data_IF_706645279592
#
_entry.id   IF_706645279592
#
_cell.length_a   1.000
_cell.length_b   1.000
_cell.length_c   1.000
_cell.angle_alpha   90.00
_cell.angle_beta   90.00
_cell.angle_gamma   90.00
#
_symmetry.space_group_name_H-M   'P 1'
#
loop_
_entity.id
_entity.type
_entity.pdbx_description
1 polymer ?
#
# COMPACT_ATOMS: atom_id res chain seq x y z
N UNK A 1 -42.67 34.32 -23.13
CA UNK A 1 -41.56 34.18 -24.05
C UNK A 1 -40.18 33.93 -23.41
N UNK A 2 -39.72 35.51 -22.71
CA UNK A 2 -38.86 35.92 -21.56
C UNK A 2 -38.67 35.03 -20.80
N UNK A 3 -39.26 34.63 -19.90
CA UNK A 3 -39.82 33.40 -18.71
C UNK A 3 -39.51 32.07 -19.23
N UNK A 4 -39.72 31.57 -20.20
CA UNK A 4 -39.49 30.04 -20.34
C UNK A 4 -38.40 30.26 -21.10
N UNK A 5 -37.98 30.83 -21.77
CA UNK A 5 -35.86 30.94 -22.13
C UNK A 5 -35.30 31.12 -20.63
N UNK A 6 -35.61 31.62 -19.75
CA UNK A 6 -35.12 31.55 -18.49
C UNK A 6 -34.97 30.49 -17.83
N UNK A 7 -35.91 29.85 -17.43
CA UNK A 7 -36.26 28.46 -17.56
C UNK A 7 -35.26 27.12 -17.93
N UNK A 8 -35.68 27.89 -19.07
CA UNK A 8 -34.96 26.63 -19.96
C UNK A 8 -33.04 26.64 -19.80
N UNK A 9 -33.07 28.10 -19.75
CA UNK A 9 -31.41 28.05 -19.17
C UNK A 9 -31.05 27.94 -18.06
N UNK A 10 -31.79 27.91 -16.91
CA UNK A 10 -31.86 27.15 -15.52
C UNK A 10 -31.87 25.52 -15.89
N UNK A 11 -32.76 25.14 -16.24
CA UNK A 11 -32.78 23.40 -16.61
C UNK A 11 -31.40 23.37 -17.25
N UNK A 12 -31.10 24.20 -18.42
CA UNK A 12 -29.76 23.66 -18.96
C UNK A 12 -28.21 23.75 -17.48
N UNK A 13 -28.85 24.88 -17.10
CA UNK A 13 -27.33 25.22 -16.14
C UNK A 13 -27.05 23.81 -15.12
N UNK A 14 -28.92 23.34 -14.61
CA UNK A 14 -28.75 22.71 -13.84
C UNK A 14 -28.18 20.94 -14.28
N UNK A 15 -28.52 20.82 -15.73
CA UNK A 15 -28.28 19.47 -16.41
C UNK A 15 -26.48 19.19 -16.53
N UNK A 16 -26.04 20.70 -16.72
CA UNK A 16 -24.47 20.78 -16.47
C UNK A 16 -23.83 20.59 -15.63
N UNK A 17 -24.07 20.56 -14.25
CA UNK A 17 -24.36 20.56 -12.94
C UNK A 17 -23.89 19.06 -12.53
N UNK A 18 -24.73 18.05 -13.67
CA UNK A 18 -24.59 16.79 -12.76
C UNK A 18 -22.89 16.44 -12.77
N UNK A 19 -22.53 17.03 -11.94
CA UNK A 19 -20.93 16.05 -11.82
C UNK A 19 -20.92 14.38 -11.91
N UNK A 20 -19.89 14.06 -12.78
CA UNK A 20 -20.27 12.53 -12.77
C UNK A 20 -19.88 12.09 -11.53
N UNK A 21 -20.31 11.07 -10.99
CA UNK A 21 -20.57 10.56 -9.85
C UNK A 21 -20.07 9.19 -10.41
N UNK A 22 -18.44 9.09 -9.86
CA UNK A 22 -18.45 7.16 -10.37
C UNK A 22 -18.02 6.62 -9.04
N UNK A 23 -18.62 5.25 -9.33
CA UNK A 23 -18.20 4.23 -8.69
C UNK A 23 -17.85 3.14 -9.38
N UNK A 24 -16.48 3.17 -8.72
CA UNK A 24 -15.58 1.52 -9.57
C UNK A 24 -15.66 0.36 -8.56
N UNK A 25 -16.09 -0.70 -8.93
CA UNK A 25 -15.48 -2.06 -7.89
C UNK A 25 -14.64 -2.37 -8.68
N UNK A 26 -13.46 -2.59 -8.09
CA UNK A 26 -12.11 -3.39 -8.05
C UNK A 26 -11.74 -4.58 -7.41
N UNK A 27 -10.38 -5.01 -7.98
CA UNK A 27 -10.42 -5.99 -6.96
C UNK A 27 -9.28 -6.56 -7.56
N UNK A 28 -8.14 -7.86 -6.67
CA UNK A 28 -7.10 -9.02 -6.68
C UNK A 28 -7.58 -10.19 -6.36
N UNK A 29 -7.51 -11.06 -7.26
CA UNK A 29 -7.25 -12.53 -6.87
C UNK A 29 -6.24 -12.97 -7.05
N UNK A 30 -5.66 -13.60 -5.93
CA UNK A 30 -4.30 -13.74 -5.71
C UNK A 30 -4.22 -15.51 -5.16
N UNK A 31 -3.87 -16.62 -5.95
CA UNK A 31 -3.61 -18.24 -5.96
C UNK A 31 -2.64 -18.67 -6.39
N UNK A 32 -2.10 -19.50 -5.46
CA UNK A 32 -1.06 -20.31 -5.49
C UNK A 32 -0.47 -21.46 -4.46
N UNK A 33 0.00 -21.97 -4.86
CA UNK A 33 1.37 -23.33 -3.97
C UNK A 33 2.19 -22.27 -2.93
N UNK A 34 2.34 -22.60 -1.88
CA UNK A 34 3.76 -22.10 -0.94
C UNK A 34 3.88 -23.27 -0.49
N UNK A 35 5.23 -23.23 -0.07
CA UNK A 35 5.79 -24.11 1.05
C UNK A 35 6.96 -23.05 1.79
N UNK A 36 6.64 -23.36 2.81
CA UNK A 36 6.97 -22.33 4.54
C UNK A 36 7.78 -23.50 5.12
N UNK A 37 9.19 -23.22 5.45
CA UNK A 37 10.13 -24.40 5.86
C UNK A 37 9.99 -25.74 5.55
N UNK A 38 10.33 -26.61 6.55
CA UNK A 38 9.74 -27.86 6.22
C UNK A 38 8.67 -28.27 6.04
N UNK A 39 7.32 -27.80 5.73
CA UNK A 39 6.06 -27.87 5.41
C UNK A 39 5.63 -28.42 4.50
N UNK A 40 4.54 -29.34 4.13
CA UNK A 40 4.25 -29.83 2.78
C UNK A 40 3.90 -28.23 1.85
N UNK A 41 4.02 -28.25 0.15
CA UNK A 41 3.34 -27.44 -0.24
C UNK A 41 2.36 -27.33 -0.05
N UNK A 42 1.11 -26.17 -0.01
CA UNK A 42 -0.22 -26.06 0.01
C UNK A 42 -0.79 -24.86 -0.63
N UNK A 43 -2.01 -25.17 -1.03
CA UNK A 43 -2.70 -24.27 -1.63
C UNK A 43 -3.01 -22.83 -0.90
N UNK A 44 -2.87 -21.27 -1.14
CA UNK A 44 -3.09 -20.68 -0.18
C UNK A 44 -3.63 -19.31 -1.39
N UNK A 45 -4.40 -18.56 -0.75
CA UNK A 45 -4.03 -17.13 -1.49
C UNK A 45 -3.20 -16.49 -0.47
N UNK A 46 -3.08 -15.08 -1.61
CA UNK A 46 -1.90 -14.60 -1.27
C UNK A 46 -0.72 -15.14 -1.34
N UNK A 47 -0.14 -16.34 -2.20
CA UNK A 47 1.07 -16.70 -2.02
C UNK A 47 2.81 -15.95 -2.38
N UNK A 48 2.39 -14.96 -2.85
CA UNK A 48 3.30 -13.98 -3.57
C UNK A 48 3.63 -13.00 -2.36
N UNK A 49 2.57 -12.72 -1.17
CA UNK A 49 2.78 -12.05 -0.32
C UNK A 49 1.89 -10.73 -0.52
N UNK A 50 1.18 -10.45 -1.49
CA UNK A 50 0.03 -9.72 -1.75
C UNK A 50 -1.71 -10.11 -1.62
N UNK A 51 -2.10 -9.97 -0.72
CA UNK A 51 -3.59 -10.74 -0.09
C UNK A 51 -4.54 -10.26 -1.46
N UNK A 52 -5.75 -10.99 -1.69
CA UNK A 52 -6.71 -10.91 -2.29
C UNK A 52 -7.52 -10.24 -1.62
N UNK A 53 -8.25 -9.55 -2.50
CA UNK A 53 -8.87 -8.10 -2.11
C UNK A 53 -10.29 -7.75 -3.02
N UNK A 54 -11.18 -7.19 -2.79
CA UNK A 54 -12.44 -6.96 -3.19
C UNK A 54 -12.58 -5.02 -2.50
N UNK A 55 -13.22 -4.06 -3.47
CA UNK A 55 -13.59 -2.73 -3.18
C UNK A 55 -14.65 -2.19 -3.83
N UNK A 56 -14.98 -1.06 -3.26
CA UNK A 56 -15.61 -0.08 -4.04
C UNK A 56 -14.87 1.16 -3.88
N UNK A 57 -15.01 2.25 -4.79
CA UNK A 57 -14.13 3.56 -4.79
C UNK A 57 -14.98 4.25 -5.52
N UNK A 58 -15.13 5.84 -4.65
CA UNK A 58 -15.77 6.63 -6.07
C UNK A 58 -15.33 7.85 -5.42
N UNK A 59 -15.86 9.10 -6.48
CA UNK A 59 -15.53 10.33 -6.73
C UNK A 59 -16.72 10.93 -7.08
N UNK A 60 -17.07 12.16 -6.15
CA UNK A 60 -17.94 13.06 -7.00
C UNK A 60 -17.20 14.31 -6.72
N UNK A 61 -17.67 14.91 -8.15
CA UNK A 61 -17.52 16.26 -8.16
C UNK A 61 -18.32 17.43 -7.54
N UNK A 62 -17.71 18.33 -6.30
CA UNK A 62 -18.98 19.03 -5.56
C UNK A 62 -18.79 20.11 -6.27
N UNK A 63 -17.90 20.64 -7.43
CA UNK A 63 -17.77 21.89 -8.17
C UNK A 63 -16.73 22.91 -7.27
N UNK A 64 -16.14 23.60 -8.39
CA UNK A 64 -15.33 24.62 -7.69
C UNK A 64 -13.99 23.50 -7.61
N UNK A 65 -13.26 22.34 -8.12
CA UNK A 65 -12.67 21.79 -8.16
C UNK A 65 -12.66 20.78 -6.85
N UNK A 66 -13.85 21.03 -5.83
CA UNK A 66 -13.84 20.08 -4.67
C UNK A 66 -14.45 18.58 -5.33
N UNK A 67 -13.61 17.68 -4.61
CA UNK A 67 -14.35 16.39 -4.78
C UNK A 67 -14.48 15.66 -3.33
N UNK A 68 -15.79 14.74 -3.50
CA UNK A 68 -15.79 14.21 -2.07
C UNK A 68 -15.32 12.47 -2.74
N UNK A 69 -14.71 11.82 -1.69
CA UNK A 69 -13.93 10.31 -2.25
C UNK A 69 -13.96 9.59 -1.23
N UNK A 70 -14.37 8.60 -1.20
CA UNK A 70 -14.40 7.04 -0.86
C UNK A 70 -13.71 6.07 -1.16
N UNK A 71 -12.89 5.12 -0.25
CA UNK A 71 -12.56 3.47 -0.31
C UNK A 71 -13.43 2.94 0.58
N UNK A 72 -14.00 1.63 0.05
CA UNK A 72 -14.09 0.80 0.93
C UNK A 72 -13.93 -1.02 0.47
N UNK A 73 -12.85 -1.46 0.58
CA UNK A 73 -12.18 -2.29 1.17
C UNK A 73 -11.95 -3.43 1.67
N UNK A 74 -12.04 -4.83 1.17
CA UNK A 74 -12.17 -6.05 2.06
C UNK A 74 -11.28 -7.01 1.71
N UNK A 75 -10.30 -7.85 2.08
CA UNK A 75 -9.49 -8.75 1.83
C UNK A 75 -10.66 -10.57 2.11
N UNK A 76 -10.24 -11.26 1.37
CA UNK A 76 -10.39 -12.36 0.88
C UNK A 76 -9.58 -13.76 0.58
N UNK A 77 -9.83 -15.21 1.15
CA UNK A 77 -8.79 -16.09 1.01
C UNK A 77 -9.49 -17.08 -0.07
N UNK A 78 -9.55 -16.69 -1.83
CA UNK A 78 -9.71 -17.46 -3.07
C UNK A 78 -9.69 -19.04 -2.42
N UNK A 79 -8.76 -19.73 -1.51
CA UNK A 79 -8.40 -20.83 -0.92
C UNK A 79 -9.54 -21.48 -0.25
N UNK A 80 -10.20 -20.66 0.20
CA UNK A 80 -11.19 -21.38 1.43
C UNK A 80 -12.90 -20.30 1.14
N UNK A 81 -12.73 -19.36 0.41
CA UNK A 81 -13.90 -18.45 0.23
C UNK A 81 -14.04 -17.30 1.43
N UNK A 82 -13.30 -18.09 2.42
CA UNK A 82 -13.22 -16.94 3.45
C UNK A 82 -13.11 -15.62 3.48
N UNK A 83 -13.49 -14.82 4.34
CA UNK A 83 -13.09 -12.80 4.37
C UNK A 83 -11.81 -13.19 5.01
N UNK A 84 -10.73 -12.38 4.52
CA UNK A 84 -9.06 -12.27 4.94
C UNK A 84 -9.00 -11.70 6.48
N UNK A 85 -9.90 -12.08 7.44
CA UNK A 85 -9.80 -11.52 8.91
C UNK A 85 -10.26 -11.93 10.02
N UNK A 86 -9.34 -11.44 11.32
CA UNK A 86 -10.24 -12.63 12.72
C UNK A 86 -11.01 -11.67 13.42
N UNK A 87 -10.63 -10.60 12.83
CA UNK A 87 -11.98 -9.24 13.87
C UNK A 87 -13.46 -9.28 13.48
N UNK A 88 -14.19 -9.96 12.39
CA UNK A 88 -15.26 -9.92 11.94
C UNK A 88 -15.55 -8.52 11.56
N UNK A 89 -14.65 -8.01 10.98
CA UNK A 89 -14.83 -6.81 10.46
C UNK A 89 -15.08 -6.92 8.58
N UNK A 90 -15.94 -5.94 7.32
CA UNK A 90 -16.16 -6.08 6.53
C UNK A 90 -15.00 -5.59 5.95
N UNK A 91 -14.82 -4.68 6.06
CA UNK A 91 -14.00 -3.65 5.34
C UNK A 91 -12.24 -3.58 5.89
N UNK A 92 -11.69 -4.62 6.41
CA UNK A 92 -10.97 -4.70 7.19
C UNK A 92 -9.21 -3.95 6.90
N UNK A 93 -9.94 -3.60 5.51
CA UNK A 93 -8.53 -3.31 4.69
C UNK A 93 -8.28 -1.67 4.66
N UNK A 94 -9.89 -1.08 4.07
CA UNK A 94 -9.81 0.30 3.99
C UNK A 94 -11.02 0.42 4.04
N UNK A 95 -11.76 1.68 4.63
CA UNK A 95 -13.11 2.36 5.09
C UNK A 95 -12.83 3.50 5.33
N UNK A 96 -12.62 4.41 4.59
CA UNK A 96 -12.44 5.78 4.72
C UNK A 96 -13.58 6.49 3.93
N UNK A 97 -13.66 8.14 3.67
CA UNK A 97 -14.39 8.63 3.26
C UNK A 97 -13.75 10.29 3.13
N UNK A 98 -13.00 10.77 2.29
CA UNK A 98 -12.49 12.22 2.14
C UNK A 98 -12.98 13.24 1.49
N UNK A 99 -12.09 14.49 0.81
CA UNK A 99 -12.36 15.58 0.51
C UNK A 99 -11.36 16.00 -0.34
N UNK A 100 -11.11 15.69 -1.88
CA UNK A 100 -9.78 16.74 -2.32
C UNK A 100 -9.92 17.82 -3.18
N UNK A 101 -8.62 18.77 -3.05
CA UNK A 101 -9.30 20.09 -3.91
C UNK A 101 -7.69 20.26 -4.12
N UNK A 102 -7.84 21.70 -4.63
CA UNK A 102 -6.25 22.37 -5.18
C UNK A 102 -5.68 22.61 -3.77
N UNK A 103 -6.19 22.77 -2.20
CA UNK A 103 -5.14 22.13 -0.93
C UNK A 103 -5.20 20.90 -0.66
N UNK A 104 -5.13 19.91 -1.33
CA UNK A 104 -4.66 18.62 -0.79
C UNK A 104 -5.57 17.84 -0.82
N UNK A 105 -5.84 17.19 -0.28
CA UNK A 105 -6.84 15.62 0.13
C UNK A 105 -6.74 15.84 1.94
N UNK A 106 -8.12 15.60 2.56
CA UNK A 106 -7.92 15.09 3.84
C UNK A 106 -8.93 14.08 3.95
N UNK A 107 -8.73 12.53 4.34
CA UNK A 107 -9.36 11.37 4.40
C UNK A 107 -9.44 11.31 6.44
N UNK A 108 -10.77 10.20 6.29
CA UNK A 108 -11.63 10.01 7.70
C UNK A 108 -11.92 9.01 7.86
N UNK A 109 -10.80 7.71 8.66
CA UNK A 109 -11.74 6.65 8.25
C UNK A 109 -10.24 5.54 8.68
N UNK A 110 -10.75 4.20 8.81
CA UNK A 110 -9.94 3.28 8.59
C UNK A 110 -9.28 3.03 7.52
N UNK A 111 -8.01 3.50 7.40
CA UNK A 111 -6.85 3.60 6.02
C UNK A 111 -5.03 2.69 5.77
N UNK A 112 -4.77 3.00 5.27
CA UNK A 112 -3.18 2.60 5.27
C UNK A 112 -2.52 3.60 6.22
N UNK A 113 -1.79 3.51 7.24
CA UNK A 113 -0.75 4.34 7.53
C UNK A 113 0.10 5.04 6.63
N UNK A 114 0.74 6.28 7.15
CA UNK A 114 1.62 6.87 6.30
C UNK A 114 3.09 6.19 6.53
N UNK A 115 3.65 5.71 7.48
CA UNK A 115 4.57 4.76 8.11
C UNK A 115 4.40 3.53 7.32
N UNK A 116 3.79 2.74 6.80
CA UNK A 116 3.74 1.74 5.28
C UNK A 116 3.61 2.54 4.02
N UNK A 117 3.43 3.23 3.65
CA UNK A 117 4.32 3.90 2.69
C UNK A 117 5.53 4.38 2.66
N UNK A 118 5.86 5.33 3.45
CA UNK A 118 7.12 5.30 3.72
C UNK A 118 8.39 4.30 3.63
N UNK A 119 7.96 2.83 4.15
CA UNK A 119 8.58 1.80 4.11
C UNK A 119 8.68 1.29 3.23
N UNK A 120 7.78 0.06 2.43
CA UNK A 120 7.98 -0.88 1.93
C UNK A 120 6.81 -0.68 0.48
N UNK A 121 5.60 -0.02 0.70
CA UNK A 121 4.68 0.24 -0.54
C UNK A 121 4.82 0.88 -1.21
N UNK A 122 6.00 1.83 -1.39
CA UNK A 122 6.32 2.61 -2.17
C UNK A 122 7.46 2.33 -3.28
N UNK A 123 8.17 1.11 -2.32
CA UNK A 123 9.28 0.59 -3.28
C UNK A 123 8.78 0.00 -4.96
N UNK A 124 9.60 0.52 -5.61
CA UNK A 124 9.36 -0.18 -7.45
C UNK A 124 9.13 -1.17 -7.16
N UNK A 125 8.97 -2.27 -6.77
CA UNK A 125 8.43 -3.42 -7.30
C UNK A 125 7.43 -3.46 -5.54
N UNK A 126 6.77 -4.12 -6.01
CA UNK A 126 5.56 -4.59 -4.82
C UNK A 126 5.77 -5.83 -4.30
N UNK A 127 7.05 -6.36 -4.54
CA UNK A 127 7.73 -7.89 -4.41
C UNK A 127 8.10 -8.08 -3.29
N UNK A 128 8.63 -7.28 -2.03
CA UNK A 128 8.75 -7.63 -0.57
C UNK A 128 7.58 -8.47 -0.06
N UNK A 129 8.14 -9.44 -0.03
CA UNK A 129 7.07 -10.34 0.72
C UNK A 129 7.24 -10.27 2.17
N UNK A 130 6.28 -10.95 2.82
CA UNK A 130 6.46 -10.84 4.11
C UNK A 130 7.85 -11.20 4.89
N UNK A 131 8.78 -11.60 4.35
CA UNK A 131 9.90 -12.04 4.81
C UNK A 131 10.59 -11.17 4.50
N UNK A 132 11.06 -10.61 3.41
CA UNK A 132 11.81 -9.58 3.24
C UNK A 132 11.29 -8.40 4.21
N UNK A 133 10.24 -8.27 4.46
CA UNK A 133 9.81 -7.30 5.45
C UNK A 133 10.27 -7.47 6.77
N UNK A 134 10.38 -9.11 7.69
CA UNK A 134 10.38 -9.44 9.10
C UNK A 134 11.61 -9.90 9.16
N UNK A 135 12.58 -9.47 8.00
CA UNK A 135 14.23 -9.37 7.90
C UNK A 135 14.72 -7.99 8.62
N UNK A 136 13.85 -6.96 7.96
CA UNK A 136 14.03 -5.95 8.56
C UNK A 136 13.47 -5.38 9.92
N UNK A 137 12.23 -6.00 10.45
CA UNK A 137 11.90 -5.99 11.94
C UNK A 137 10.99 -4.80 11.84
N UNK A 138 10.07 -4.56 10.31
CA UNK A 138 9.19 -3.75 10.12
C UNK A 138 7.78 -4.44 11.21
N UNK A 139 7.46 -3.68 11.46
CA UNK A 139 6.27 -3.61 12.36
C UNK A 139 6.08 -2.40 13.10
N UNK A 140 5.79 -1.59 12.04
CA UNK A 140 5.88 -0.27 12.70
C UNK A 140 4.79 0.47 13.04
N UNK A 141 3.97 1.25 12.58
CA UNK A 141 2.55 1.99 13.01
C UNK A 141 1.27 0.49 12.42
N UNK A 142 1.53 -0.69 12.08
CA UNK A 142 1.06 -1.24 11.26
C UNK A 142 1.04 -1.30 9.81
N UNK A 143 0.24 -1.73 9.19
CA UNK A 143 0.14 -1.41 7.78
C UNK A 143 -1.47 -0.66 7.39
N UNK A 144 -2.16 -1.19 8.61
CA UNK A 144 -3.71 -0.15 8.65
C UNK A 144 -4.27 -0.15 10.19
N UNK A 145 -4.42 0.98 10.14
CA UNK A 145 -5.12 1.86 11.53
C UNK A 145 -6.60 2.48 11.36
N UNK A 146 -7.58 2.11 12.31
CA UNK A 146 -8.97 2.69 12.45
C UNK A 146 -8.68 4.20 12.96
N UNK A 147 -9.62 5.14 13.28
CA UNK A 147 -10.10 6.48 13.50
C UNK A 147 -8.43 7.06 12.85
N UNK A 148 -8.52 7.06 11.85
CA UNK A 148 -6.99 8.54 11.14
C UNK A 148 -8.29 9.21 10.71
N UNK A 149 -7.49 10.63 11.11
CA UNK A 149 -7.78 12.02 10.27
C UNK A 149 -6.39 11.82 9.83
N UNK A 150 -6.12 11.70 8.09
CA UNK A 150 -4.78 12.08 7.43
C UNK A 150 -5.20 13.47 6.33
N UNK A 151 -3.98 14.34 6.23
CA UNK A 151 -3.82 15.60 5.20
C UNK A 151 -2.68 14.52 4.53
N UNK A 152 -3.03 14.69 3.05
CA UNK A 152 -2.19 14.61 1.97
C UNK A 152 -2.34 15.92 1.09
N UNK A 153 -1.22 16.43 1.53
CA UNK A 153 -0.49 17.94 0.75
C UNK A 153 -0.64 18.32 -1.09
N UNK A 154 -1.47 19.04 -1.71
CA UNK A 154 -0.61 18.69 -3.42
C UNK A 154 0.83 18.41 -3.45
N UNK A 155 1.18 18.14 -4.69
CA UNK A 155 2.26 17.73 -5.11
C UNK A 155 3.02 19.17 -5.64
N UNK A 156 3.90 19.67 -4.78
CA UNK A 156 4.69 20.58 -5.58
C UNK A 156 6.20 20.50 -5.77
N UNK A 157 7.17 20.34 -7.10
CA UNK A 157 8.38 20.21 -7.44
C UNK A 157 8.87 18.78 -7.16
N UNK A 158 7.28 18.22 -7.12
CA UNK A 158 7.47 16.17 -6.98
C UNK A 158 7.62 15.89 -5.09
N UNK A 159 7.42 16.98 -4.29
CA UNK A 159 7.40 16.72 -2.93
C UNK A 159 5.95 16.73 -2.33
N UNK A 160 5.28 15.91 -1.97
CA UNK A 160 3.85 15.93 -1.18
C UNK A 160 4.26 15.48 0.21
N UNK A 161 3.51 16.16 1.07
CA UNK A 161 3.47 16.23 2.97
C UNK A 161 2.73 15.40 3.37
N UNK A 162 2.72 14.67 3.87
CA UNK A 162 1.49 13.86 4.29
C UNK A 162 1.35 13.47 5.76
N UNK A 163 0.49 13.75 6.95
CA UNK A 163 -0.31 14.13 8.11
C UNK A 163 -1.27 12.81 8.43
N UNK A 164 -0.65 12.47 9.45
CA UNK A 164 -1.75 11.60 10.25
C UNK A 164 -1.90 11.61 11.35
N UNK A 165 -2.88 11.83 12.16
CA UNK A 165 -3.71 11.57 14.05
C UNK A 165 -4.66 10.81 13.38
N UNK A 166 -3.69 9.52 14.53
CA UNK A 166 -4.75 8.37 14.91
C UNK A 166 -5.48 8.56 16.20
N UNK A 167 -6.55 8.67 16.46
CA UNK A 167 -6.89 8.56 17.69
C UNK A 167 -6.90 7.22 18.61
N UNK A 168 -7.16 7.22 19.59
CA UNK A 168 -7.18 5.75 20.26
C UNK A 168 -7.87 4.95 20.50
N UNK A 169 -9.48 5.33 20.12
CA UNK A 169 -10.39 4.62 19.21
C UNK A 169 -10.65 3.44 19.66
N UNK A 170 -10.74 2.09 19.03
CA UNK A 170 -10.09 1.01 18.73
C UNK A 170 -8.58 1.01 18.66
N UNK A 171 -8.21 1.73 18.48
CA UNK A 171 -6.35 1.34 18.80
C UNK A 171 -5.66 1.34 20.16
N UNK A 172 -4.91 1.03 19.89
CA UNK A 172 -3.99 0.34 21.31
C UNK A 172 -3.53 1.58 21.62
N UNK A 173 -3.17 2.67 20.60
CA UNK A 173 -2.82 4.24 21.32
C UNK A 173 -3.09 5.03 20.15
N UNK A 174 -3.20 6.31 20.68
CA UNK A 174 -2.85 8.24 20.01
C UNK A 174 -1.76 7.72 19.62
N UNK A 175 -1.57 8.06 17.82
CA UNK A 175 -0.55 8.61 17.23
C UNK A 175 -0.60 9.29 16.33
N UNK A 176 0.77 9.74 16.05
CA UNK A 176 0.87 11.11 14.73
C UNK A 176 1.56 10.42 13.72
N UNK A 177 1.93 10.12 12.66
CA UNK A 177 2.70 10.58 11.30
C UNK A 177 3.09 11.49 10.69
N UNK A 178 3.79 11.52 10.47
CA UNK A 178 4.59 12.57 9.20
C UNK A 178 5.09 11.45 8.29
N UNK A 179 5.18 11.95 7.11
CA UNK A 179 5.75 11.73 5.24
C UNK A 179 5.87 12.86 4.73
N UNK A 180 7.12 12.94 3.87
CA UNK A 180 7.78 13.04 3.43
C UNK A 180 7.60 12.28 1.54
N UNK A 181 7.14 12.66 0.84
CA UNK A 181 7.35 11.50 -0.27
C UNK A 181 7.52 12.34 -1.48
N UNK A 182 8.70 12.02 -2.24
CA UNK A 182 9.34 12.92 -3.18
C UNK A 182 9.39 12.10 -4.64
N UNK A 183 8.95 12.59 -5.64
CA UNK A 183 8.83 11.26 -6.93
C UNK A 183 8.95 12.92 -7.91
N UNK A 184 10.14 12.70 -8.73
CA UNK A 184 10.77 13.41 -10.03
C UNK A 184 11.32 12.81 -10.93
N UNK A 185 11.05 12.49 -11.84
CA UNK A 185 11.60 11.78 -13.13
C UNK A 185 11.74 10.17 -12.98
N UNK A 186 13.00 9.52 -12.92
CA UNK A 186 13.36 8.48 -12.43
C UNK A 186 13.47 8.03 -11.14
N UNK A 187 13.42 9.24 -10.41
CA UNK A 187 13.82 9.07 -8.41
C UNK A 187 12.68 9.40 -7.61
N UNK A 188 12.68 8.40 -6.52
CA UNK A 188 11.62 8.22 -6.05
C UNK A 188 12.53 8.32 -4.57
N UNK A 189 11.81 9.28 -3.17
CA UNK A 189 12.68 9.03 -2.22
C UNK A 189 11.58 9.30 -0.90
N UNK A 190 11.34 8.40 -0.15
CA UNK A 190 10.22 8.59 0.90
C UNK A 190 10.72 8.49 2.13
N UNK A 191 10.66 9.49 2.98
CA UNK A 191 10.88 9.43 4.61
C UNK A 191 9.22 9.32 5.13
N UNK A 192 9.36 8.46 6.37
CA UNK A 192 8.24 8.60 7.43
C UNK A 192 8.80 8.62 8.96
N UNK A 193 8.45 9.26 9.69
CA UNK A 193 8.08 8.93 11.27
C UNK A 193 6.76 9.22 11.60
N UNK A 194 6.55 8.28 12.74
CA UNK A 194 5.77 7.45 13.78
C UNK A 194 6.43 7.73 15.21
N UNK A 195 5.25 8.45 15.67
CA UNK A 195 4.98 8.64 17.46
C UNK A 195 3.74 8.24 18.24
N UNK A 196 3.67 7.45 18.49
CA UNK A 196 2.84 6.77 19.82
C UNK A 196 2.69 8.03 20.71
N UNK A 197 1.33 7.90 21.41
CA UNK A 197 1.61 8.66 22.75
C UNK A 197 1.71 8.26 23.72
N UNK A 198 2.77 8.82 24.92
CA UNK A 198 3.14 7.89 26.07
C UNK A 198 4.14 7.13 25.61
N UNK A 199 4.74 6.70 23.95
CA UNK A 199 6.08 6.14 23.90
C UNK A 199 7.54 7.38 23.91
N UNK A 200 8.46 6.60 24.66
CA UNK A 200 9.34 7.10 23.87
C UNK A 200 10.52 6.45 22.88
N UNK A 201 9.34 5.23 21.92
CA UNK A 201 9.46 4.32 20.98
C UNK A 201 9.62 4.86 19.60
N UNK A 202 9.89 5.88 19.31
CA UNK A 202 9.51 6.72 17.98
C UNK A 202 10.04 5.92 16.86
N UNK A 203 8.69 5.88 15.75
CA UNK A 203 9.70 5.15 14.18
C UNK A 203 9.99 5.54 13.33
N UNK A 204 11.14 5.41 12.25
CA UNK A 204 11.22 5.98 10.84
C UNK A 204 11.63 5.21 9.50
N UNK A 205 11.48 5.66 8.72
CA UNK A 205 11.66 4.87 7.65
C UNK A 205 12.26 5.56 6.34
N UNK A 206 13.21 5.17 6.02
CA UNK A 206 13.95 6.38 4.78
C UNK A 206 13.78 5.23 3.69
N UNK A 207 13.72 5.75 2.29
CA UNK A 207 13.92 4.86 1.13
C UNK A 207 14.07 5.48 0.30
N UNK A 208 14.83 5.20 -0.84
CA UNK A 208 15.27 5.69 -2.25
C UNK A 208 14.93 4.98 -3.38
N UNK A 209 14.52 4.95 -4.36
CA UNK A 209 14.56 4.53 -5.41
C UNK A 209 14.87 4.94 -6.46
N UNK A 210 15.49 4.52 -7.69
CA UNK A 210 16.27 4.99 -8.99
C UNK A 210 15.63 4.22 -10.37
N UNK A 211 15.10 4.47 -10.77
CA UNK A 211 14.68 3.79 -12.00
C UNK A 211 15.38 4.20 -13.61
N UNK A 212 16.29 3.31 -14.13
CA UNK A 212 17.36 3.31 -15.66
C UNK A 212 17.39 2.48 -16.46
N UNK A 213 16.23 3.25 -17.48
CA UNK A 213 15.87 1.94 -18.12
C UNK A 213 14.59 1.14 -18.03
N UNK A 214 14.94 0.14 -18.06
CA UNK A 214 14.28 -1.19 -17.52
C UNK A 214 14.89 -1.84 -16.20
N UNK A 215 15.72 -1.56 -15.62
CA UNK A 215 16.10 -1.48 -14.20
C UNK A 215 15.54 -1.18 -13.37
N UNK A 216 14.94 -1.26 -11.88
CA UNK A 216 14.76 -0.53 -10.97
C UNK A 216 15.50 -0.44 -9.67
N UNK A 217 16.86 0.39 -9.27
CA UNK A 217 17.27 0.01 -7.66
C UNK A 217 16.29 0.68 -6.40
N UNK A 218 16.38 -0.19 -5.45
CA UNK A 218 15.81 0.67 -4.26
C UNK A 218 16.66 0.09 -3.19
N UNK A 219 17.07 1.28 -1.97
CA UNK A 219 17.81 1.02 -1.13
C UNK A 219 16.76 1.55 0.45
N UNK A 220 16.72 0.99 1.25
CA UNK A 220 16.20 1.89 2.40
C UNK A 220 16.68 1.24 3.97
N UNK A 221 16.51 2.16 5.06
CA UNK A 221 16.89 2.01 6.50
C UNK A 221 15.13 2.10 6.98
N UNK A 222 15.08 1.37 8.15
CA UNK A 222 13.65 1.42 8.85
C UNK A 222 14.37 1.33 10.02
N UNK A 223 14.00 2.06 10.88
CA UNK A 223 13.87 2.20 12.36
C UNK A 223 12.74 2.18 13.30
N UNK A 224 12.69 0.78 14.04
CA UNK A 224 11.64 0.21 14.71
C UNK A 224 11.67 0.44 16.46
N UNK A 225 12.71 1.32 16.48
CA UNK A 225 12.44 1.63 17.97
C UNK A 225 13.25 0.50 18.72
N UNK A 226 12.43 0.16 19.76
CA UNK A 226 12.64 -1.00 20.47
C UNK A 226 12.90 -2.23 19.42
N UNK A 227 12.00 -2.34 18.61
CA UNK A 227 11.97 -3.95 17.88
C UNK A 227 13.21 -3.59 16.93
N UNK A 228 14.34 -2.77 16.92
CA UNK A 228 15.94 -2.52 16.25
C UNK A 228 15.58 -1.85 14.71
N UNK A 229 16.53 -2.09 14.23
CA UNK A 229 16.94 -1.35 12.49
C UNK A 229 17.08 -2.05 11.72
N UNK A 230 16.78 -1.76 10.40
CA UNK A 230 16.96 -2.97 9.48
C UNK A 230 16.95 -2.02 7.99
N UNK A 231 18.22 -2.72 7.18
CA UNK A 231 18.29 -1.98 6.22
C UNK A 231 17.94 -2.80 4.87
N UNK A 232 17.76 -2.18 3.70
CA UNK A 232 17.38 -3.33 2.91
C UNK A 232 17.83 -2.48 1.37
N UNK A 233 18.06 -3.37 0.67
CA UNK A 233 18.14 -3.22 -1.27
C UNK A 233 17.32 -4.41 -2.00
N UNK A 234 17.40 -3.57 -3.14
CA UNK A 234 16.36 -4.38 -3.70
C UNK A 234 16.69 -4.05 -5.42
N UNK A 235 16.65 -4.79 -6.17
CA UNK A 235 16.64 -5.07 -8.08
C UNK A 235 15.65 -5.53 -8.29
N UNK A 236 15.20 -4.35 -9.45
CA UNK A 236 14.61 -5.46 -10.74
C UNK A 236 14.53 -5.18 -11.68
N UNK A 237 13.91 -5.63 -12.78
CA UNK A 237 14.01 -5.36 -14.34
C UNK A 237 12.87 -6.09 -14.81
N UNK A 238 12.68 -4.89 -16.11
CA UNK A 238 11.27 -5.77 -17.21
C UNK A 238 12.58 -6.35 -18.21
N UNK A 239 11.95 -7.56 -18.26
CA UNK A 239 12.20 -7.96 -20.06
C UNK A 239 11.32 -8.23 -20.61
N UNK A 240 10.82 -7.87 -21.33
CA UNK A 240 9.28 -8.06 -22.50
C UNK A 240 8.34 -8.58 -21.29
N UNK A 241 7.92 -10.23 -21.08
CA UNK A 241 6.43 -10.43 -19.98
C UNK A 241 7.49 -11.02 -18.98
N UNK A 242 8.60 -10.76 -18.38
CA UNK A 242 9.28 -11.42 -17.80
C UNK A 242 9.38 -10.27 -16.54
N UNK A 243 9.27 -10.30 -15.75
CA UNK A 243 10.16 -9.17 -14.31
C UNK A 243 10.70 -9.80 -13.24
N UNK A 244 11.94 -10.01 -13.14
CA UNK A 244 13.06 -10.54 -12.23
C UNK A 244 13.36 -9.48 -11.16
N UNK A 245 13.52 -10.19 -9.85
CA UNK A 245 14.22 -9.58 -9.21
C UNK A 245 14.73 -10.25 -8.55
N UNK A 246 15.33 -9.23 -7.39
CA UNK A 246 16.38 -9.77 -5.95
C UNK A 246 15.72 -8.63 -5.05
N UNK A 247 16.31 -9.30 -4.02
CA UNK A 247 16.29 -8.77 -2.51
C UNK A 247 16.64 -8.63 -1.50
N UNK A 248 17.26 -7.69 -0.78
CA UNK A 248 17.94 -8.46 0.39
C UNK A 248 17.67 -7.34 1.84
N UNK A 249 16.95 -7.65 2.59
CA UNK A 249 16.97 -7.16 4.15
C UNK A 249 17.80 -7.58 5.15
N UNK A 250 18.40 -7.08 6.17
CA UNK A 250 19.03 -7.16 7.23
C UNK A 250 18.43 -6.28 8.35
N UNK A 251 18.32 -7.06 9.32
CA UNK A 251 18.18 -6.20 10.76
C UNK A 251 19.55 -5.92 11.62
N UNK A 252 20.08 -5.14 11.44
CA UNK A 252 21.42 -4.53 12.16
C UNK A 252 21.31 -4.99 13.95
N UNK A 253 20.16 -4.98 14.35
CA UNK A 253 20.12 -4.94 15.89
C UNK A 253 20.31 -6.94 16.08
N UNK A 254 19.18 -7.30 15.67
CA UNK A 254 19.22 -8.90 15.95
C UNK A 254 19.61 -9.69 15.10
N UNK A 255 20.34 -9.17 14.10
CA UNK A 255 21.50 -9.61 12.92
C UNK A 255 20.45 -10.70 11.97
N UNK A 256 19.30 -10.91 11.98
CA UNK A 256 18.04 -11.79 11.40
C UNK A 256 18.54 -10.59 9.86
N UNK A 257 18.82 -11.62 8.93
CA UNK A 257 18.75 -11.22 7.69
C UNK A 257 17.47 -12.15 6.50
N UNK A 258 16.87 -11.49 5.75
CA UNK A 258 16.44 -12.09 4.76
C UNK A 258 16.86 -12.01 3.35
N UNK A 259 16.26 -12.96 2.34
CA UNK A 259 16.99 -12.76 0.98
C UNK A 259 15.42 -13.11 0.36
N UNK A 260 15.39 -12.71 -0.69
CA UNK A 260 14.42 -12.93 -1.79
C UNK A 260 14.58 -12.95 -3.27
N UNK A 261 14.42 -13.97 -4.30
CA UNK A 261 14.69 -13.60 -5.62
C UNK A 261 13.09 -14.65 -6.17
N UNK A 262 12.74 -13.92 -7.27
CA UNK A 262 11.67 -14.09 -7.88
C UNK A 262 11.69 -13.67 -9.65
N UNK A 263 10.27 -13.80 -9.66
CA UNK A 263 9.93 -13.54 -11.25
C UNK A 263 8.30 -13.48 -11.57
N UNK A 264 7.91 -12.31 -12.55
CA UNK A 264 6.56 -12.37 -12.55
C UNK A 264 6.22 -12.59 -13.84
N UNK A 265 5.84 -13.16 -14.51
CA UNK A 265 5.16 -13.08 -16.38
C UNK A 265 3.98 -12.92 -15.92
N UNK A 266 4.00 -11.32 -16.94
CA UNK A 266 2.62 -11.07 -17.67
C UNK A 266 2.15 -11.63 -18.26
N UNK A 267 0.81 -12.60 -18.49
CA UNK A 267 0.06 -12.95 -19.18
C UNK A 267 -0.48 -11.62 -20.04
N UNK A 268 -1.20 -10.73 -19.01
CA UNK A 268 -1.83 -9.70 -19.56
C UNK A 268 -1.54 -8.08 -18.84
N UNK A 269 -2.32 -7.23 -19.32
CA UNK A 269 -2.25 -6.13 -18.35
C UNK A 269 -2.81 -6.26 -16.99
N UNK A 270 -3.35 -7.17 -17.35
CA UNK A 270 -4.18 -7.81 -15.19
C UNK A 270 -3.62 -9.04 -14.44
N UNK A 271 -3.53 -9.63 -15.55
CA UNK A 271 -2.89 -11.05 -15.15
C UNK A 271 -1.57 -11.46 -15.09
N UNK A 272 -1.30 -12.25 -14.40
CA UNK A 272 0.16 -12.96 -14.65
C UNK A 272 0.68 -14.16 -13.41
N UNK A 273 1.39 -14.81 -13.80
CA UNK A 273 2.30 -15.50 -13.25
C UNK A 273 3.17 -15.18 -12.05
N UNK A 274 3.93 -15.78 -11.58
CA UNK A 274 4.79 -15.79 -10.59
C UNK A 274 5.15 -16.95 -9.53
N UNK A 275 7.00 -16.50 -9.56
CA UNK A 275 7.79 -17.93 -8.94
C UNK A 275 8.79 -16.92 -8.30
N UNK A 276 8.51 -17.00 -7.13
CA UNK A 276 9.23 -16.59 -5.46
C UNK A 276 9.95 -17.77 -4.73
N UNK A 277 11.53 -16.93 -4.54
CA UNK A 277 11.80 -17.59 -3.62
C UNK A 277 12.48 -16.76 -2.75
N UNK A 278 12.13 -17.23 -1.18
CA UNK A 278 12.48 -16.57 0.09
C UNK A 278 13.32 -17.15 1.17
N UNK A 279 14.71 -17.07 1.52
CA UNK A 279 15.29 -17.50 2.24
C UNK A 279 15.72 -16.21 3.68
N UNK A 280 15.61 -17.18 4.92
CA UNK A 280 16.66 -16.19 5.68
C UNK A 280 16.81 -17.26 6.92
N UNK A 281 17.52 -15.97 7.97
CA UNK A 281 18.52 -17.01 9.08
C UNK A 281 17.59 -16.67 10.43
N UNK A 282 17.58 -17.07 11.44
CA UNK A 282 17.07 -17.13 13.10
C UNK A 282 15.45 -17.26 12.39
N UNK A 283 14.42 -16.64 13.21
CA UNK A 283 13.20 -16.57 13.17
C UNK A 283 12.64 -16.39 12.04
N UNK A 284 13.01 -15.95 10.67
CA UNK A 284 12.55 -15.88 9.10
C UNK A 284 12.84 -17.53 8.67
N UNK A 285 11.52 -17.88 8.08
CA UNK A 285 11.62 -19.05 7.44
C UNK A 285 11.12 -18.87 6.26
N UNK A 286 12.22 -19.88 5.48
CA UNK A 286 12.25 -20.20 3.95
C UNK A 286 10.88 -20.11 3.50
N UNK A 287 10.94 -19.79 2.11
CA UNK A 287 9.39 -19.89 1.64
C UNK A 287 9.74 -19.82 -0.16
N UNK A 288 9.26 -20.89 -0.64
CA UNK A 288 8.91 -21.12 -1.92
C UNK A 288 7.35 -21.05 -2.50
N UNK A 289 6.99 -19.93 -3.29
CA UNK A 289 5.31 -20.01 -3.73
C UNK A 289 5.99 -19.77 -5.51
N UNK A 290 4.63 -20.86 -6.10
CA UNK A 290 3.80 -19.90 -7.24
C UNK A 290 2.97 -20.10 -7.33
N UNK A 291 2.31 -19.02 -8.73
CA UNK A 291 1.16 -18.96 -8.70
C UNK A 291 0.81 -17.70 -9.56
N UNK A 292 -0.92 -17.36 -9.43
CA UNK A 292 -1.04 -16.55 -10.36
C UNK A 292 -2.11 -15.18 -9.61
N UNK A 293 -2.03 -14.20 -10.16
CA UNK A 293 -2.86 -12.89 -9.59
C UNK A 293 -3.31 -12.62 -10.67
N UNK A 294 -4.62 -11.82 -10.43
CA UNK A 294 -5.56 -11.06 -11.74
C UNK A 294 -6.01 -10.03 -10.45
N UNK A 295 -5.95 -8.77 -11.70
CA UNK A 295 -6.63 -7.62 -11.20
C UNK A 295 -7.79 -7.40 -12.06
N UNK A 296 -9.16 -6.92 -11.35
CA UNK A 296 -10.32 -6.86 -12.04
C UNK A 296 -11.06 -5.64 -11.32
#
# INVERSE_FOLDING_TARGET
>A
MKKSLVALAVLAASGAAMAQSSVTLYGKANIGYAKTGTAKAAMTGGADGSDSRYGLRGTEDLGGGLKANFTFEAGFKPDTGNLDNTANQTFQRSAWIGMSGGMGEVRLGRQYTIGFFGSIANMPSTYVDAQLAAGLGFNGAGSRNSDQLQYWSPKIGGLQVRLSNQQKGDNTAAATEVGLNYTQGPLTANYTMYKAAGSSNDKSAFNVSYKMGNFVGAVGTVDNGTAGKGNFVLLSTAMGAFSPFIGMAKNTTTGASANQIGTFYSLSKRTRLYALNGSGNQAITDKMSIGIDHNF
#
